data_IF_152645529621
#
_entry.id   IF_152645529621
#
_cell.length_a   1.000
_cell.length_b   1.000
_cell.length_c   1.000
_cell.angle_alpha   90.00
_cell.angle_beta   90.00
_cell.angle_gamma   90.00
#
_symmetry.space_group_name_H-M   'P 1'
#
loop_
_entity.id
_entity.type
_entity.pdbx_description
1 polymer ?
#
# COMPACT_ATOMS: atom_id res chain seq x y z
N UNK A 1 -13.19 18.98 47.07
CA UNK A 1 -14.01 18.94 46.16
C UNK A 1 -13.59 19.36 44.75
N UNK A 2 -13.16 20.59 44.76
CA UNK A 2 -12.66 21.63 42.97
C UNK A 2 -12.10 21.02 42.79
N UNK A 3 -11.01 19.96 43.06
CA UNK A 3 -9.71 19.69 42.66
C UNK A 3 -9.96 18.25 41.79
N UNK A 4 -11.28 17.52 42.77
CA UNK A 4 -11.29 16.51 42.20
C UNK A 4 -12.23 15.95 40.89
N UNK A 5 -13.26 17.23 40.60
CA UNK A 5 -13.91 17.08 39.89
C UNK A 5 -13.58 17.53 38.57
N UNK A 6 -12.53 18.59 38.61
CA UNK A 6 -11.26 18.94 37.45
C UNK A 6 -10.33 17.79 37.13
N UNK A 7 -9.89 16.95 38.11
CA UNK A 7 -9.28 15.91 37.20
C UNK A 7 -10.39 14.72 36.63
N UNK A 8 -11.73 14.71 36.97
CA UNK A 8 -12.95 13.39 36.34
C UNK A 8 -13.28 14.58 35.19
N UNK A 9 -13.07 15.60 35.03
CA UNK A 9 -13.13 16.28 33.32
C UNK A 9 -12.06 16.08 32.63
N UNK A 10 -10.79 16.11 33.20
CA UNK A 10 -9.57 15.88 32.30
C UNK A 10 -9.43 14.66 31.98
N UNK A 11 -9.64 13.45 32.33
CA UNK A 11 -9.84 12.05 32.19
C UNK A 11 -10.55 12.05 31.19
N UNK A 12 -11.94 12.48 31.56
CA UNK A 12 -13.18 12.34 30.43
C UNK A 12 -12.74 13.27 28.87
N UNK A 13 -12.58 13.97 28.99
CA UNK A 13 -11.53 14.55 27.73
C UNK A 13 -10.24 14.21 26.71
N UNK A 14 -9.48 13.13 27.84
CA UNK A 14 -8.50 12.16 26.89
C UNK A 14 -9.31 10.77 26.55
N UNK A 15 -10.52 10.85 27.04
CA UNK A 15 -11.04 9.27 26.44
C UNK A 15 -11.68 9.77 25.71
N UNK A 16 -12.14 10.70 24.89
CA UNK A 16 -13.23 11.25 23.84
C UNK A 16 -12.02 11.02 22.55
N UNK A 17 -10.74 11.54 22.57
CA UNK A 17 -9.84 11.95 21.56
C UNK A 17 -9.36 10.19 20.92
N UNK A 18 -9.44 8.83 21.28
CA UNK A 18 -9.37 7.61 21.28
C UNK A 18 -10.44 7.38 19.45
N UNK A 19 -11.91 7.91 19.44
CA UNK A 19 -12.74 7.54 18.38
C UNK A 19 -11.43 8.00 17.24
N UNK A 20 -10.35 7.37 16.90
CA UNK A 20 -10.13 7.77 15.33
C UNK A 20 -10.74 7.18 14.03
N UNK A 21 -11.85 7.66 13.57
CA UNK A 21 -12.57 7.36 12.78
C UNK A 21 -11.73 6.85 11.56
N UNK A 22 -12.46 5.07 11.53
CA UNK A 22 -11.57 3.98 10.51
C UNK A 22 -12.39 4.74 9.20
N UNK A 23 -11.28 5.33 8.63
CA UNK A 23 -11.57 5.80 7.10
C UNK A 23 -11.61 4.48 5.85
N UNK A 24 -12.64 4.56 5.52
CA UNK A 24 -12.94 2.98 4.47
C UNK A 24 -12.46 3.00 3.37
N UNK A 25 -10.93 2.81 3.51
CA UNK A 25 -9.99 2.79 1.75
C UNK A 25 -10.45 1.86 1.31
N UNK A 26 -10.84 2.14 -0.14
CA UNK A 26 -11.32 1.37 -0.91
C UNK A 26 -9.90 0.89 -1.63
N UNK A 27 -9.42 -0.35 -1.73
CA UNK A 27 -8.21 -0.74 -2.16
C UNK A 27 -8.86 -1.34 -3.65
N UNK A 28 -7.53 -0.97 -4.94
CA UNK A 28 -8.06 -1.70 -6.03
C UNK A 28 -6.89 -1.94 -6.25
N UNK A 29 -6.63 -3.17 -6.68
CA UNK A 29 -5.73 -3.89 -7.22
C UNK A 29 -4.89 -2.87 -8.74
N UNK A 30 -3.45 -2.71 -8.48
CA UNK A 30 -2.97 -1.79 -9.61
C UNK A 30 -2.88 -2.97 -10.74
N UNK A 31 -2.59 -2.61 -11.98
CA UNK A 31 -2.08 -3.09 -13.23
C UNK A 31 -1.13 -2.83 -13.32
N UNK A 32 0.02 -3.85 -13.55
CA UNK A 32 0.96 -3.99 -13.94
C UNK A 32 1.26 -4.38 -15.03
N UNK A 33 2.24 -3.34 -15.66
CA UNK A 33 2.77 -3.42 -17.33
C UNK A 33 4.12 -3.56 -17.06
N UNK A 34 4.61 -4.26 -18.22
CA UNK A 34 6.05 -4.59 -18.40
C UNK A 34 6.83 -4.01 -19.61
N UNK A 35 7.93 -3.90 -19.79
CA UNK A 35 8.46 -3.41 -21.35
C UNK A 35 8.99 -4.85 -22.07
N UNK A 36 8.60 -4.82 -23.24
CA UNK A 36 8.55 -5.95 -23.96
C UNK A 36 9.59 -6.23 -25.10
N UNK A 37 9.46 -5.54 -26.08
CA UNK A 37 10.26 -4.86 -27.56
C UNK A 37 9.69 -3.56 -27.84
N UNK A 38 10.15 -2.67 -26.81
CA UNK A 38 9.73 -1.14 -27.18
C UNK A 38 7.98 -0.81 -26.87
N UNK A 39 7.41 -1.56 -26.54
CA UNK A 39 6.07 -1.23 -25.98
C UNK A 39 5.74 -1.45 -24.65
N UNK A 40 4.60 -0.90 -23.73
CA UNK A 40 4.04 -1.45 -22.59
C UNK A 40 2.97 -2.96 -23.00
N UNK A 41 3.28 -3.60 -22.06
CA UNK A 41 1.96 -4.53 -22.29
C UNK A 41 1.86 -5.41 -20.57
N UNK A 42 0.55 -5.52 -20.53
CA UNK A 42 -0.11 -5.88 -19.03
C UNK A 42 0.55 -7.30 -19.35
N UNK A 43 1.22 -7.71 -17.67
CA UNK A 43 1.57 -8.99 -17.55
C UNK A 43 0.30 -10.01 -17.51
N UNK A 44 -0.93 -9.46 -17.16
CA UNK A 44 -2.08 -10.44 -17.34
C UNK A 44 -2.41 -10.94 -17.89
N UNK A 45 -2.11 -10.70 -19.36
CA UNK A 45 -1.74 -11.31 -20.49
C UNK A 45 -0.73 -12.13 -21.13
N UNK A 46 0.15 -12.33 -20.52
CA UNK A 46 1.52 -13.01 -20.78
C UNK A 46 0.98 -14.51 -20.90
N UNK A 47 1.07 -15.05 -22.29
CA UNK A 47 1.17 -16.61 -22.44
C UNK A 47 2.46 -17.32 -22.00
N UNK A 48 2.22 -18.85 -21.95
CA UNK A 48 3.37 -19.34 -21.26
C UNK A 48 4.63 -19.13 -22.12
N UNK A 49 4.94 -19.14 -23.24
CA UNK A 49 6.32 -18.90 -24.12
C UNK A 49 6.71 -17.19 -23.32
N UNK A 50 5.82 -16.16 -23.30
CA UNK A 50 6.80 -15.10 -22.99
C UNK A 50 6.83 -14.81 -21.17
N UNK A 51 6.40 -15.63 -20.63
CA UNK A 51 6.85 -16.06 -19.39
C UNK A 51 8.12 -16.65 -18.84
N UNK A 52 8.54 -17.26 -19.75
CA UNK A 52 9.36 -18.44 -20.16
C UNK A 52 10.78 -17.74 -20.49
N UNK A 53 10.11 -16.87 -22.01
CA UNK A 53 11.15 -15.84 -22.33
C UNK A 53 11.74 -15.18 -21.33
N UNK A 54 10.79 -14.14 -20.36
CA UNK A 54 11.51 -13.25 -19.61
C UNK A 54 11.98 -13.54 -18.60
N UNK A 55 12.12 -14.96 -17.98
CA UNK A 55 12.91 -15.79 -17.12
C UNK A 55 14.44 -15.88 -17.51
N UNK A 56 14.29 -16.32 -18.39
CA UNK A 56 15.60 -16.44 -19.77
C UNK A 56 16.78 -15.18 -19.61
N UNK A 57 15.59 -13.65 -19.08
CA UNK A 57 16.52 -12.34 -19.71
C UNK A 57 17.35 -12.30 -18.31
N UNK A 58 18.87 -11.97 -18.67
CA UNK A 58 19.74 -10.99 -18.06
C UNK A 58 19.70 -9.76 -17.78
N UNK A 59 19.98 -9.78 -16.29
CA UNK A 59 19.64 -8.26 -15.61
C UNK A 59 21.50 -8.01 -15.71
N UNK A 60 21.52 -6.42 -15.84
CA UNK A 60 22.80 -5.92 -16.06
C UNK A 60 22.93 -5.48 -14.17
N UNK A 61 23.52 -5.54 -13.03
CA UNK A 61 23.53 -5.12 -12.01
C UNK A 61 24.21 -4.07 -12.15
N UNK A 62 24.00 -2.69 -12.10
CA UNK A 62 24.69 -1.37 -12.35
C UNK A 62 25.61 -1.74 -10.85
N UNK A 63 27.08 -1.27 -11.21
CA UNK A 63 28.05 -0.84 -9.25
C UNK A 63 26.89 0.11 -9.34
N UNK A 64 27.19 -0.45 -7.89
CA UNK A 64 26.50 0.86 -6.52
C UNK A 64 27.36 2.20 -6.29
#
# INVERSE_FOLDING_TARGET
>A
MRKIESLISMFKEVDMLKEKKKVKVKVVPCEVYSRVVGYFRPIKNWNKGKKREFKERKTLKMPQ
#
